data_IF_844374176992
#
_entry.id   IF_844374176992
#
_cell.length_a   1.000
_cell.length_b   1.000
_cell.length_c   1.000
_cell.angle_alpha   90.00
_cell.angle_beta   90.00
_cell.angle_gamma   90.00
#
_symmetry.space_group_name_H-M   'P 1'
#
loop_
_entity.id
_entity.type
_entity.pdbx_description
1 polymer ?
#
# COMPACT_ATOMS: atom_id res chain seq x y z
N UNK A 1 3.52 -18.24 -22.67
CA UNK A 1 4.21 -19.03 -21.54
C UNK A 1 3.02 -18.52 -20.00
N UNK A 2 2.04 -19.49 -19.70
CA UNK A 2 0.87 -19.16 -18.93
C UNK A 2 1.39 -19.75 -17.31
N UNK A 3 1.26 -18.88 -16.56
CA UNK A 3 0.81 -19.14 -15.16
C UNK A 3 1.34 -20.40 -14.51
N UNK A 4 2.42 -20.95 -13.96
CA UNK A 4 3.39 -21.54 -12.96
C UNK A 4 3.15 -21.02 -11.24
N UNK A 5 2.42 -20.04 -11.47
CA UNK A 5 2.02 -19.42 -10.16
C UNK A 5 0.88 -19.62 -9.81
N UNK A 6 0.93 -19.78 -7.99
CA UNK A 6 0.21 -19.99 -7.03
C UNK A 6 -1.50 -18.97 -7.51
N UNK A 7 -1.27 -17.95 -7.98
CA UNK A 7 -2.44 -16.98 -8.25
C UNK A 7 -2.83 -16.80 -9.20
N UNK A 8 -3.99 -17.34 -10.14
CA UNK A 8 -4.18 -16.70 -11.46
C UNK A 8 -4.56 -15.24 -11.81
N UNK A 9 -3.47 -14.40 -12.01
CA UNK A 9 -3.75 -12.71 -11.96
C UNK A 9 -4.52 -12.20 -13.30
N UNK A 10 -5.17 -12.61 -14.09
CA UNK A 10 -6.36 -12.37 -14.94
C UNK A 10 -7.80 -11.88 -14.29
N UNK A 11 -7.44 -12.69 -12.93
CA UNK A 11 -9.01 -12.30 -11.97
C UNK A 11 -8.35 -11.29 -11.04
N UNK A 12 -7.11 -10.55 -10.88
CA UNK A 12 -6.86 -9.93 -9.66
C UNK A 12 -7.02 -8.10 -10.52
N UNK A 13 -7.46 -7.49 -9.75
CA UNK A 13 -7.52 -5.57 -9.98
C UNK A 13 -6.14 -5.10 -10.53
N UNK A 14 -5.13 -6.01 -10.40
CA UNK A 14 -3.41 -5.51 -10.54
C UNK A 14 -3.26 -6.06 -12.08
N UNK A 15 -3.93 -6.46 -12.63
CA UNK A 15 -4.04 -7.32 -13.97
C UNK A 15 -4.12 -5.49 -14.57
N UNK A 16 -4.94 -4.96 -14.44
CA UNK A 16 -5.25 -3.25 -15.23
C UNK A 16 -3.62 -3.03 -15.69
N UNK A 17 -2.61 -2.87 -14.50
CA UNK A 17 -1.53 -2.06 -14.68
C UNK A 17 -0.32 -3.19 -14.96
N UNK A 18 -0.89 -4.24 -14.79
CA UNK A 18 0.94 -5.26 -15.00
C UNK A 18 0.54 -6.25 -15.83
N UNK A 19 -0.50 -6.41 -16.61
CA UNK A 19 -1.10 -7.36 -17.92
C UNK A 19 -1.07 -6.87 -19.10
N UNK A 20 -0.69 -7.76 -20.51
CA UNK A 20 -1.15 -7.07 -21.59
C UNK A 20 0.20 -6.36 -21.71
N UNK A 21 -0.01 -6.25 -23.71
CA UNK A 21 0.95 -4.62 -24.28
C UNK A 21 0.59 -3.39 -23.61
N UNK A 22 -1.00 -3.06 -23.42
CA UNK A 22 -1.29 -1.88 -22.97
C UNK A 22 -0.61 -1.33 -21.91
N UNK A 23 -0.61 -2.37 -20.73
CA UNK A 23 0.22 -1.84 -19.68
C UNK A 23 1.49 -1.90 -19.35
N UNK A 24 1.94 -1.78 -20.94
CA UNK A 24 3.76 -1.66 -21.13
C UNK A 24 4.01 -0.21 -20.37
N UNK A 25 3.32 0.81 -20.51
CA UNK A 25 3.88 2.31 -19.77
C UNK A 25 3.81 1.93 -18.06
N UNK A 26 2.71 1.12 -18.20
CA UNK A 26 2.72 1.17 -15.89
C UNK A 26 3.78 0.08 -15.87
N UNK A 27 3.98 -0.81 -16.55
CA UNK A 27 5.13 -1.57 -16.47
C UNK A 27 6.68 -1.01 -16.32
N UNK A 28 6.88 -0.13 -17.37
CA UNK A 28 7.85 1.16 -17.25
C UNK A 28 8.60 1.31 -15.71
N UNK A 29 7.13 1.96 -15.00
CA UNK A 29 7.41 2.79 -13.71
C UNK A 29 7.94 1.50 -12.61
N UNK A 30 7.22 0.34 -12.87
CA UNK A 30 7.41 -0.94 -11.82
C UNK A 30 8.70 -1.11 -12.06
N UNK A 31 9.96 -1.47 -13.30
CA UNK A 31 11.03 -1.67 -13.52
C UNK A 31 11.83 -0.49 -13.12
N UNK A 32 11.26 0.71 -13.17
CA UNK A 32 11.94 1.63 -12.58
C UNK A 32 12.04 2.23 -11.65
N UNK A 33 11.31 1.29 -10.68
CA UNK A 33 10.87 1.13 -8.91
C UNK A 33 12.11 -0.34 -8.76
N UNK A 34 12.66 -0.61 -9.66
CA UNK A 34 13.52 -2.21 -9.33
C UNK A 34 12.83 -3.58 -9.26
N UNK A 35 11.70 -3.34 -9.53
CA UNK A 35 10.78 -4.36 -9.55
C UNK A 35 11.09 -5.75 -10.88
N UNK A 36 11.39 -6.99 -10.31
CA UNK A 36 11.50 -7.48 -11.61
C UNK A 36 9.90 -8.53 -12.45
N UNK A 37 10.33 -9.08 -13.65
CA UNK A 37 9.36 -9.39 -14.17
C UNK A 37 8.29 -10.48 -13.48
N UNK A 38 8.98 -11.25 -12.72
CA UNK A 38 8.42 -12.30 -11.16
C UNK A 38 7.39 -11.65 -10.64
N UNK A 39 8.33 -10.09 -9.63
CA UNK A 39 7.50 -9.88 -8.81
C UNK A 39 6.42 -9.22 -9.76
N UNK A 40 6.32 -8.15 -10.70
CA UNK A 40 5.28 -7.86 -11.56
C UNK A 40 4.11 -8.60 -11.87
N UNK A 41 4.16 -9.74 -12.00
CA UNK A 41 3.36 -11.29 -12.48
C UNK A 41 2.97 -11.54 -11.11
N UNK A 42 3.21 -11.18 -9.98
CA UNK A 42 2.29 -11.87 -8.22
C UNK A 42 1.38 -10.81 -7.72
N UNK A 43 0.54 -11.47 -7.09
CA UNK A 43 -0.26 -10.50 -6.63
C UNK A 43 -0.09 -8.75 -5.99
N UNK A 44 -0.33 -8.06 -6.20
CA UNK A 44 0.35 -6.66 -5.60
C UNK A 44 -0.52 -6.62 -4.28
N UNK A 45 -0.12 -6.36 -2.62
CA UNK A 45 -0.57 -6.16 -1.63
C UNK A 45 -0.27 -4.92 -1.33
N UNK A 46 -0.85 -4.28 -0.69
CA UNK A 46 -0.62 -2.91 -0.18
C UNK A 46 -0.43 -3.07 1.30
N UNK A 47 0.59 -2.12 1.79
CA UNK A 47 0.86 -2.01 3.26
C UNK A 47 0.84 -0.70 3.74
N UNK A 48 -0.37 -0.23 3.57
CA UNK A 48 -0.66 1.27 4.90
C UNK A 48 -0.09 0.80 5.42
N UNK A 49 0.56 2.07 6.29
CA UNK A 49 1.21 2.50 7.50
C UNK A 49 0.83 3.94 8.24
N UNK A 50 0.95 3.71 8.97
CA UNK A 50 0.37 5.54 9.56
C UNK A 50 1.79 6.07 10.02
N UNK A 51 2.70 5.39 10.01
CA UNK A 51 4.19 6.18 10.48
C UNK A 51 4.41 7.84 10.22
N UNK A 52 4.25 8.19 11.47
CA UNK A 52 4.91 9.49 12.12
C UNK A 52 6.31 10.02 12.78
N UNK A 53 6.35 11.25 13.13
CA UNK A 53 7.13 11.38 14.14
C UNK A 53 6.48 12.50 15.22
N UNK A 54 5.11 12.82 14.90
CA UNK A 54 4.18 13.50 15.58
C UNK A 54 3.77 12.99 16.91
N UNK A 55 3.93 11.55 16.93
CA UNK A 55 3.69 10.97 18.11
C UNK A 55 4.55 9.79 18.77
N UNK A 56 4.71 8.75 20.05
CA UNK A 56 5.53 7.84 20.04
C UNK A 56 4.41 6.53 19.47
N UNK A 57 3.38 6.33 19.58
CA UNK A 57 2.02 6.04 19.44
C UNK A 57 2.23 5.14 17.65
N UNK A 58 2.96 6.23 16.82
CA UNK A 58 3.41 5.72 15.51
C UNK A 58 4.09 5.47 14.92
N UNK A 59 5.35 5.70 15.90
CA UNK A 59 6.88 5.23 15.32
C UNK A 59 7.23 4.25 15.39
N UNK A 60 6.96 3.20 15.40
CA UNK A 60 7.15 1.73 15.49
C UNK A 60 6.36 1.25 14.29
N UNK A 61 6.20 1.73 13.57
CA UNK A 61 4.75 1.42 12.27
C UNK A 61 5.90 1.55 11.30
N UNK A 62 6.84 1.95 10.84
CA UNK A 62 7.81 1.67 10.19
C UNK A 62 8.16 0.77 10.20
N UNK A 63 8.91 -0.49 11.17
CA UNK A 63 9.50 -1.27 11.70
C UNK A 63 8.58 -2.51 11.03
N UNK A 64 7.39 -2.13 11.64
CA UNK A 64 6.02 -3.10 11.42
C UNK A 64 5.99 -3.22 9.97
N UNK A 65 5.44 -2.13 9.29
CA UNK A 65 5.68 -2.62 7.66
C UNK A 65 6.77 -3.15 7.32
N UNK A 66 7.84 -2.72 7.57
CA UNK A 66 8.90 -3.30 6.99
C UNK A 66 9.31 -5.32 7.31
N UNK A 67 8.39 -4.77 8.72
CA UNK A 67 7.95 -6.50 8.67
C UNK A 67 6.77 -7.77 7.98
N UNK A 68 5.93 -6.70 7.70
CA UNK A 68 4.60 -7.35 7.05
C UNK A 68 5.30 -7.62 5.41
N UNK A 69 5.82 -6.43 5.08
CA UNK A 69 6.56 -6.59 3.63
C UNK A 69 7.38 -8.15 3.43
N UNK A 70 8.37 -8.41 4.37
CA UNK A 70 8.79 -9.54 4.66
C UNK A 70 7.77 -10.77 4.39
N UNK A 71 6.99 -10.47 5.22
CA UNK A 71 5.47 -11.46 5.01
C UNK A 71 4.72 -11.95 3.92
N UNK A 72 4.54 -10.82 3.24
CA UNK A 72 3.69 -10.71 1.77
C UNK A 72 4.41 -11.19 0.78
N UNK A 73 6.05 -10.86 0.83
CA UNK A 73 7.14 -11.89 0.14
C UNK A 73 7.25 -12.53 0.25
N UNK A 74 7.40 -13.87 1.31
CA UNK A 74 7.25 -14.79 1.68
C UNK A 74 5.79 -15.86 1.42
N UNK A 75 5.15 -14.96 1.24
CA UNK A 75 3.74 -15.57 0.70
C UNK A 75 3.66 -15.48 -0.61
N UNK A 76 4.49 -14.71 -1.34
CA UNK A 76 4.65 -14.65 -3.04
C UNK A 76 3.68 -14.23 -3.44
N UNK A 77 3.94 -13.05 -2.55
CA UNK A 77 3.41 -11.05 -3.39
C UNK A 77 4.03 -10.31 -3.13
N UNK A 78 3.48 -9.31 -3.80
CA UNK A 78 4.85 -7.99 -4.15
C UNK A 78 3.98 -6.98 -3.32
N UNK A 79 5.03 -6.59 -2.16
CA UNK A 79 4.20 -5.66 -1.30
C UNK A 79 4.56 -4.24 -2.06
N UNK A 80 3.30 -2.99 -1.28
CA UNK A 80 3.47 -2.03 -2.02
C UNK A 80 3.29 -0.93 -0.86
N UNK A 81 4.10 -1.01 -0.37
CA UNK A 81 3.96 -0.02 1.27
C UNK A 81 3.59 1.44 1.28
N UNK A 82 2.73 2.29 1.54
CA UNK A 82 2.23 3.50 1.55
C UNK A 82 1.73 3.87 2.88
N UNK A 83 2.05 5.47 3.20
CA UNK A 83 1.83 6.19 4.15
C UNK A 83 0.68 7.14 4.33
N UNK A 84 -0.50 7.07 5.53
CA UNK A 84 -1.25 7.91 5.57
C UNK A 84 -1.14 8.90 6.60
N UNK A 85 -2.11 10.12 7.18
CA UNK A 85 -2.23 10.80 8.28
C UNK A 85 -2.57 10.19 9.12
N UNK A 86 -1.85 11.24 10.09
CA UNK A 86 -3.16 10.72 11.84
C UNK A 86 -2.96 12.10 12.57
N UNK A 87 -3.48 12.38 13.48
CA UNK A 87 -3.59 13.24 14.42
C UNK A 87 -3.46 12.41 15.56
N UNK A 88 -3.00 13.37 16.82
CA UNK A 88 -2.62 12.85 18.09
C UNK A 88 -3.53 13.30 18.97
N UNK A 89 -4.72 12.70 19.37
CA UNK A 89 -5.49 13.16 20.80
C UNK A 89 -4.57 13.51 21.78
N UNK A 90 -3.61 12.98 22.39
CA UNK A 90 -2.77 13.22 23.12
C UNK A 90 -2.66 14.75 23.12
N UNK A 91 -1.80 15.11 21.94
CA UNK A 91 -1.27 16.10 21.59
C UNK A 91 -2.44 17.89 20.87
N UNK A 92 -3.22 17.07 20.76
CA UNK A 92 -4.46 18.35 19.95
C UNK A 92 -5.37 18.60 20.95
N UNK A 93 -5.07 17.67 22.03
CA UNK A 93 -6.50 18.27 23.73
C UNK A 93 -5.99 19.57 24.25
N UNK A 94 -7.48 20.20 24.34
CA UNK A 94 -7.17 21.26 25.08
C UNK A 94 -7.29 22.83 24.14
N UNK A 95 -7.42 22.91 23.04
CA UNK A 95 -7.25 23.90 22.17
C UNK A 95 -7.55 23.15 20.54
N UNK A 96 -8.15 24.51 19.72
CA UNK A 96 -8.69 24.27 18.00
C UNK A 96 -7.84 22.76 17.40
N UNK A 97 -7.06 22.57 17.88
CA UNK A 97 -6.19 21.58 16.99
C UNK A 97 -7.12 20.24 17.56
N UNK A 98 -7.84 19.94 18.59
CA UNK A 98 -9.23 18.87 18.59
C UNK A 98 -10.08 18.51 17.81
N UNK A 99 -10.48 19.83 17.18
CA UNK A 99 -11.35 19.95 15.56
C UNK A 99 -10.60 18.97 14.27
N UNK A 100 -9.74 18.64 14.59
CA UNK A 100 -8.72 17.77 13.18
C UNK A 100 -9.27 16.24 13.82
N UNK A 101 -8.88 15.98 14.89
CA UNK A 101 -9.33 14.83 15.23
C UNK A 101 -9.99 13.51 14.40
N UNK A 102 -11.78 13.78 14.75
CA UNK A 102 -12.26 12.82 14.54
C UNK A 102 -12.23 12.85 12.68
N UNK A 103 -12.27 13.70 12.32
CA UNK A 103 -11.97 14.09 11.06
C UNK A 103 -10.66 13.29 9.85
N UNK A 104 -9.95 13.61 11.20
CA UNK A 104 -8.88 12.90 10.11
C UNK A 104 -9.00 11.27 10.04
N UNK A 105 -9.96 10.41 10.33
CA UNK A 105 -10.84 9.04 10.45
C UNK A 105 -11.17 8.86 8.70
N UNK A 106 -12.17 9.51 8.41
CA UNK A 106 -12.16 9.98 7.12
C UNK A 106 -11.26 10.05 5.93
N UNK A 107 -10.70 10.90 6.39
CA UNK A 107 -9.64 11.25 5.69
C UNK A 107 -8.47 9.92 5.53
N UNK A 108 -8.32 9.46 6.48
CA UNK A 108 -7.53 7.84 6.59
C UNK A 108 -8.07 6.77 5.39
N UNK A 109 -9.57 6.52 5.30
CA UNK A 109 -10.25 5.95 5.18
C UNK A 109 -10.15 6.43 3.79
N UNK A 110 -10.42 7.25 3.17
CA UNK A 110 -10.16 7.83 1.63
C UNK A 110 -9.14 7.53 1.37
N UNK A 111 -7.91 8.16 1.56
CA UNK A 111 -6.99 8.00 1.47
C UNK A 111 -5.97 6.70 0.81
N UNK A 112 -6.61 5.70 2.27
CA UNK A 112 -6.13 4.33 1.65
C UNK A 112 -7.21 4.03 0.24
N UNK A 113 -8.69 4.25 0.59
CA UNK A 113 -9.31 3.79 -0.86
C UNK A 113 -8.46 4.26 -1.88
N UNK A 114 -8.41 5.40 -1.82
CA UNK A 114 -7.62 6.32 -3.09
C UNK A 114 -6.22 5.46 -3.08
N UNK A 115 -5.48 4.88 -2.63
CA UNK A 115 -4.26 4.46 -3.10
C UNK A 115 -4.67 2.91 -3.45
N UNK A 116 -5.39 2.10 -2.92
CA UNK A 116 -6.08 0.81 -3.32
C UNK A 116 -6.40 0.69 -4.79
N UNK A 117 -7.97 1.69 -4.90
CA UNK A 117 -8.46 2.03 -6.18
C UNK A 117 -7.35 2.15 -7.22
N UNK A 118 -6.50 3.54 -6.92
CA UNK A 118 -5.72 3.91 -8.46
C UNK A 118 -3.85 3.39 -8.47
N UNK A 119 -4.08 2.65 -7.51
CA UNK A 119 -2.97 1.51 -8.21
C UNK A 119 -3.46 -0.23 -8.44
N UNK A 120 -4.77 -0.16 -8.31
CA UNK A 120 -5.26 -1.63 -8.74
C UNK A 120 -4.32 -2.62 -7.84
N UNK A 121 -4.16 -2.60 -6.36
CA UNK A 121 -3.45 -3.17 -5.04
C UNK A 121 -5.23 -4.69 -5.32
N UNK A 122 -4.36 -5.88 -4.91
CA UNK A 122 -5.25 -7.09 -4.74
C UNK A 122 -5.51 -7.02 -3.94
N UNK A 123 -5.13 -6.46 -2.78
CA UNK A 123 -4.94 -6.68 -1.29
C UNK A 123 -4.61 -5.79 -0.27
N UNK A 124 -4.92 -5.54 0.97
CA UNK A 124 -4.65 -4.71 1.54
C UNK A 124 -3.98 -5.16 3.13
#
# INVERSE_FOLDING_TARGET
MASNGKFDKSKLPSRHVSVGPQSAPHRAFYYAMGMTEAEIAQPFVGVATTWNEAAPCNIALMRQAQSVKKGVKAGGGTPREFTTITVTDGIAMGHQGMKASLVSREVIADSVELTMRGHCYDGL
#
